data_IF_650488290283
#
_entry.id   IF_650488290283
#
_cell.length_a   1.000
_cell.length_b   1.000
_cell.length_c   1.000
_cell.angle_alpha   90.00
_cell.angle_beta   90.00
_cell.angle_gamma   90.00
#
_symmetry.space_group_name_H-M   'P 1'
#
loop_
_entity.id
_entity.type
_entity.pdbx_description
1 polymer ?
#
# COMPACT_ATOMS: atom_id res chain seq x y z
N UNK A 1 131.45 111.85 69.06
CA UNK A 1 130.29 112.34 69.70
C UNK A 1 129.06 112.27 68.45
N UNK A 2 127.93 111.68 68.59
CA UNK A 2 126.75 111.21 67.57
C UNK A 2 126.39 112.83 66.52
N UNK A 3 125.97 113.22 65.81
CA UNK A 3 125.46 114.18 65.57
C UNK A 3 124.53 114.75 66.37
N UNK A 4 124.87 116.41 66.40
CA UNK A 4 123.87 116.57 67.46
C UNK A 4 122.85 117.28 66.65
N UNK A 5 121.52 116.63 66.01
CA UNK A 5 120.66 116.89 64.85
C UNK A 5 119.42 118.16 65.83
N UNK A 6 119.44 118.54 66.84
CA UNK A 6 118.84 119.90 67.56
C UNK A 6 119.87 121.41 67.01
N UNK A 7 120.99 121.30 66.55
CA UNK A 7 121.93 122.21 66.64
C UNK A 7 121.64 122.28 65.31
N UNK A 8 121.51 121.53 64.63
CA UNK A 8 121.59 121.37 63.11
C UNK A 8 120.55 121.86 62.36
N UNK A 9 119.51 121.21 63.35
CA UNK A 9 118.18 121.87 63.00
C UNK A 9 118.23 123.71 62.98
N UNK A 10 118.07 123.92 64.47
CA UNK A 10 118.34 125.61 64.64
C UNK A 10 119.13 126.12 64.02
N UNK A 11 120.38 125.92 63.43
CA UNK A 11 121.18 126.73 62.67
C UNK A 11 122.01 126.25 61.83
N UNK A 12 120.97 125.73 60.39
CA UNK A 12 121.67 124.86 59.21
C UNK A 12 123.39 125.16 58.52
N UNK A 13 123.27 126.21 58.37
CA UNK A 13 123.93 126.91 57.73
C UNK A 13 125.75 126.73 58.68
N UNK A 14 125.87 126.79 59.76
CA UNK A 14 126.94 126.69 60.62
C UNK A 14 127.55 125.24 60.49
N UNK A 15 128.74 125.10 60.82
CA UNK A 15 130.16 123.97 60.70
C UNK A 15 129.52 123.42 61.59
N UNK A 16 129.43 122.09 61.37
CA UNK A 16 129.40 121.18 62.57
C UNK A 16 130.37 119.98 62.53
N UNK A 17 131.48 119.54 63.14
CA UNK A 17 132.17 118.74 63.35
C UNK A 17 131.93 117.41 63.61
N UNK A 18 132.09 116.18 62.77
CA UNK A 18 131.17 115.13 62.69
C UNK A 18 132.22 114.05 62.86
N UNK A 19 131.96 113.04 63.34
CA UNK A 19 133.12 111.89 63.13
C UNK A 19 132.66 111.68 61.83
N UNK A 20 133.22 110.82 60.54
CA UNK A 20 133.10 110.56 59.11
C UNK A 20 132.75 109.16 59.48
N UNK A 21 132.77 108.15 60.37
CA UNK A 21 131.97 106.78 61.00
C UNK A 21 130.58 107.20 61.09
N UNK A 22 130.07 108.42 61.25
CA UNK A 22 128.75 108.31 61.72
C UNK A 22 127.89 109.07 60.47
N UNK A 23 128.31 109.52 59.73
CA UNK A 23 127.98 110.04 58.16
C UNK A 23 127.97 108.88 57.54
N UNK A 24 129.02 107.47 57.61
CA UNK A 24 129.07 106.73 56.52
C UNK A 24 127.99 105.42 56.78
N UNK A 25 127.48 105.20 58.28
CA UNK A 25 126.62 104.36 59.29
C UNK A 25 125.14 105.38 58.65
N UNK A 26 125.01 106.53 58.53
CA UNK A 26 123.67 107.27 58.12
C UNK A 26 123.47 106.55 56.69
N UNK A 27 124.79 107.19 55.97
CA UNK A 27 124.59 106.54 54.32
C UNK A 27 124.33 105.30 54.17
N UNK A 28 124.82 104.09 55.28
CA UNK A 28 124.37 102.73 55.14
C UNK A 28 122.92 102.73 55.50
N UNK A 29 122.76 102.95 56.02
CA UNK A 29 121.19 103.31 56.68
C UNK A 29 120.16 103.67 55.53
N UNK A 30 120.64 105.00 55.07
CA UNK A 30 119.90 105.67 53.91
C UNK A 30 119.81 104.49 52.33
N UNK A 31 121.32 103.73 52.19
CA UNK A 31 121.50 102.79 51.16
C UNK A 31 120.17 101.87 51.32
N UNK A 32 120.72 101.03 52.60
CA UNK A 32 119.59 100.23 52.85
C UNK A 32 117.51 100.24 52.76
N UNK A 33 117.58 101.31 53.35
CA UNK A 33 115.84 102.32 53.55
C UNK A 33 115.76 102.17 51.79
N UNK A 34 116.73 102.64 50.92
CA UNK A 34 116.22 102.66 49.60
C UNK A 34 116.32 101.41 48.79
N UNK A 35 116.93 101.02 49.35
CA UNK A 35 116.93 98.92 48.40
C UNK A 35 115.83 98.37 49.53
N UNK A 36 115.34 98.65 50.61
CA UNK A 36 114.12 98.13 51.27
C UNK A 36 112.70 98.73 50.60
N UNK A 37 112.65 100.63 50.09
CA UNK A 37 111.46 101.08 49.48
C UNK A 37 111.51 100.39 47.61
N UNK A 38 112.90 99.93 47.46
CA UNK A 38 112.64 99.29 45.91
C UNK A 38 112.17 98.13 45.64
N UNK A 39 112.62 97.24 46.57
CA UNK A 39 112.00 96.31 47.16
C UNK A 39 110.82 95.92 47.71
N UNK A 40 110.26 96.82 48.94
CA UNK A 40 108.70 96.96 49.02
C UNK A 40 107.64 97.28 47.53
N UNK A 41 108.69 98.45 46.68
CA UNK A 41 107.68 99.03 45.54
C UNK A 41 107.66 97.79 44.64
N UNK A 42 108.47 96.73 44.00
CA UNK A 42 108.75 95.79 43.37
C UNK A 42 107.47 94.32 43.71
N UNK A 43 107.03 94.70 45.15
CA UNK A 43 106.37 93.30 45.62
C UNK A 43 104.98 93.59 45.26
N UNK A 44 104.73 95.43 45.75
CA UNK A 44 103.36 95.95 45.78
C UNK A 44 102.95 96.30 43.95
N UNK A 45 103.64 96.43 43.11
CA UNK A 45 103.51 95.88 41.61
C UNK A 45 103.28 94.45 41.72
N UNK A 46 103.88 93.99 41.93
CA UNK A 46 103.63 92.13 42.02
C UNK A 46 102.35 91.94 42.63
N UNK A 47 102.04 92.34 43.70
CA UNK A 47 100.81 91.83 44.11
C UNK A 47 99.61 93.14 43.24
N UNK A 48 99.87 94.04 42.73
CA UNK A 48 98.84 94.47 42.55
C UNK A 48 98.68 93.73 40.95
N UNK A 49 99.54 93.31 40.36
CA UNK A 49 99.26 92.78 38.89
C UNK A 49 98.23 91.31 39.41
N UNK A 50 98.44 90.71 40.64
CA UNK A 50 98.03 89.36 40.91
C UNK A 50 96.23 89.37 41.86
N UNK A 51 96.27 90.72 42.17
CA UNK A 51 94.93 90.95 42.46
C UNK A 51 93.92 91.40 41.01
N UNK A 52 94.70 92.15 40.14
CA UNK A 52 94.09 91.97 38.80
C UNK A 52 93.61 90.79 37.66
N UNK A 53 94.87 90.12 38.14
CA UNK A 53 94.34 88.80 37.65
C UNK A 53 93.64 87.69 38.33
N UNK A 54 93.41 87.78 39.71
CA UNK A 54 92.33 86.82 40.44
C UNK A 54 90.76 87.70 40.17
N UNK A 55 90.72 88.90 40.74
CA UNK A 55 89.66 89.73 40.16
C UNK A 55 88.97 89.34 38.78
N UNK A 56 89.78 89.14 37.86
CA UNK A 56 89.53 88.79 36.34
C UNK A 56 89.04 87.04 36.33
N UNK A 57 90.00 86.43 37.10
CA UNK A 57 88.95 85.09 37.32
C UNK A 57 88.27 84.60 37.74
N UNK A 58 88.00 85.80 38.82
CA UNK A 58 86.63 85.92 39.48
C UNK A 58 85.30 86.03 38.93
N UNK A 59 85.49 87.25 38.39
CA UNK A 59 84.92 87.70 36.95
C UNK A 59 83.94 86.55 36.23
N UNK A 60 84.94 85.61 35.42
CA UNK A 60 85.06 84.83 34.69
C UNK A 60 83.81 83.58 35.52
N UNK A 61 84.57 83.12 36.40
CA UNK A 61 83.94 81.96 37.43
C UNK A 61 82.65 82.56 37.74
N UNK A 62 82.51 83.89 38.00
CA UNK A 62 81.10 83.81 38.21
C UNK A 62 80.35 83.91 37.13
N UNK A 63 80.48 84.51 36.22
CA UNK A 63 79.80 84.52 34.62
C UNK A 63 79.55 82.89 34.23
N UNK A 64 80.57 82.12 34.14
CA UNK A 64 80.40 80.12 33.95
C UNK A 64 79.33 79.93 35.40
N UNK A 65 79.23 80.34 36.62
CA UNK A 65 78.36 79.81 37.04
C UNK A 65 76.80 80.17 37.19
N UNK A 66 76.77 81.48 36.70
CA UNK A 66 75.16 82.06 36.20
C UNK A 66 75.03 81.15 35.15
N UNK A 67 75.44 81.19 34.02
CA UNK A 67 75.56 80.24 32.88
C UNK A 67 75.09 78.46 33.24
N UNK A 68 75.91 77.89 34.37
CA UNK A 68 75.37 76.54 34.78
C UNK A 68 74.26 76.60 35.45
N UNK A 69 73.68 78.03 36.12
CA UNK A 69 72.82 77.63 36.85
C UNK A 69 71.02 77.85 35.81
N UNK A 70 71.67 78.92 35.06
CA UNK A 70 70.38 78.56 33.78
C UNK A 70 70.10 77.24 33.37
N UNK A 71 71.25 76.49 32.63
CA UNK A 71 71.43 75.46 32.04
C UNK A 71 70.61 74.32 32.98
N UNK A 72 71.30 74.38 34.60
CA UNK A 72 70.85 73.69 35.23
C UNK A 72 68.86 73.67 35.65
N UNK A 73 68.27 75.06 35.51
CA UNK A 73 66.85 75.29 35.60
C UNK A 73 66.15 74.83 34.48
N UNK A 74 66.90 75.07 33.35
CA UNK A 74 66.23 74.41 32.17
C UNK A 74 65.79 72.90 32.22
N UNK A 75 67.11 72.21 32.33
CA UNK A 75 67.05 70.63 32.47
C UNK A 75 66.06 70.57 33.52
N UNK A 76 66.19 70.90 34.47
CA UNK A 76 64.97 70.61 35.68
C UNK A 76 63.86 70.87 35.30
N UNK A 77 63.21 71.64 34.35
CA UNK A 77 61.93 72.10 33.87
C UNK A 77 62.24 70.59 32.83
N UNK A 78 62.77 70.25 31.60
CA UNK A 78 62.92 69.36 31.25
C UNK A 78 61.95 67.96 31.72
N UNK A 79 63.00 67.80 32.72
CA UNK A 79 62.65 66.42 33.74
C UNK A 79 61.71 66.55 34.03
N UNK A 80 60.94 67.99 34.69
CA UNK A 80 59.53 67.59 35.25
C UNK A 80 58.52 67.56 34.10
N UNK A 81 58.57 67.97 32.76
CA UNK A 81 57.83 67.92 31.92
C UNK A 81 57.91 66.24 31.17
N UNK A 82 59.19 65.83 31.06
CA UNK A 82 59.36 64.07 30.77
C UNK A 82 58.43 63.32 31.77
N UNK A 83 59.11 63.93 33.66
CA UNK A 83 58.23 62.71 33.97
C UNK A 83 56.76 62.92 34.53
N UNK A 84 56.25 63.95 33.77
CA UNK A 84 54.84 63.87 33.36
C UNK A 84 54.50 63.38 32.34
N UNK A 85 54.65 63.20 31.04
CA UNK A 85 54.42 62.65 30.18
C UNK A 85 54.85 61.00 30.11
N UNK A 86 55.64 60.41 31.21
CA UNK A 86 55.60 59.26 31.53
C UNK A 86 54.68 58.23 32.46
N UNK A 87 54.29 59.23 33.37
CA UNK A 87 53.05 59.01 34.13
C UNK A 87 51.76 58.85 33.18
N UNK A 88 51.47 60.02 32.33
CA UNK A 88 50.57 60.42 31.38
C UNK A 88 50.79 58.66 30.32
N UNK A 89 51.61 58.16 30.42
CA UNK A 89 51.96 56.94 29.24
C UNK A 89 51.34 55.95 29.91
N UNK A 90 51.73 56.11 30.95
CA UNK A 90 51.66 54.80 31.82
C UNK A 90 50.13 54.80 32.21
N UNK A 91 49.27 55.68 32.39
CA UNK A 91 48.01 55.85 32.52
C UNK A 91 47.50 55.07 31.61
N UNK A 92 47.92 55.42 30.44
CA UNK A 92 47.17 55.11 29.30
C UNK A 92 47.54 53.51 28.50
N UNK A 93 48.93 53.21 29.26
CA UNK A 93 49.07 51.42 28.99
C UNK A 93 48.23 51.02 30.00
N UNK A 94 48.05 51.20 31.14
CA UNK A 94 47.14 50.84 32.18
C UNK A 94 45.45 50.38 31.51
N UNK A 95 45.32 51.63 31.20
CA UNK A 95 43.91 51.62 30.40
C UNK A 95 44.04 50.74 28.94
N UNK A 96 44.71 50.38 28.54
CA UNK A 96 44.89 49.68 27.52
C UNK A 96 44.78 48.28 27.33
N UNK A 97 45.69 47.68 28.54
CA UNK A 97 46.17 46.30 29.41
C UNK A 97 44.74 46.03 29.70
N UNK A 98 43.66 46.91 30.41
CA UNK A 98 42.41 46.68 31.05
C UNK A 98 41.67 46.25 29.87
N UNK A 99 41.55 47.43 28.61
CA UNK A 99 40.52 46.87 27.81
C UNK A 99 40.73 45.55 26.84
N UNK A 100 42.27 45.40 26.80
CA UNK A 100 42.80 44.06 25.94
C UNK A 100 42.15 43.11 26.93
N UNK A 101 42.34 42.52 28.44
CA UNK A 101 41.51 41.56 29.15
C UNK A 101 40.43 41.39 29.02
N UNK A 102 39.67 42.99 28.96
CA UNK A 102 38.08 42.56 28.64
C UNK A 102 37.68 41.85 27.38
N UNK A 103 38.42 42.47 26.09
CA UNK A 103 38.30 41.82 24.61
C UNK A 103 38.32 40.30 24.71
N UNK A 104 39.38 39.85 25.61
CA UNK A 104 39.74 38.43 25.77
C UNK A 104 38.80 37.52 26.34
N UNK A 105 38.54 37.86 27.25
CA UNK A 105 37.44 37.30 28.25
C UNK A 105 36.26 37.46 27.25
N UNK A 106 35.26 38.55 26.09
CA UNK A 106 34.52 38.33 25.77
C UNK A 106 34.40 37.40 23.84
N UNK A 107 35.55 37.42 23.84
CA UNK A 107 36.21 36.11 23.35
C UNK A 107 36.24 35.14 23.49
N UNK A 108 36.58 34.64 24.62
CA UNK A 108 36.72 33.53 25.23
C UNK A 108 35.18 32.80 25.66
N UNK A 109 34.37 33.94 25.60
CA UNK A 109 32.81 33.56 26.15
C UNK A 109 31.89 33.67 24.99
N UNK A 110 32.17 34.33 23.50
CA UNK A 110 31.73 33.86 22.14
C UNK A 110 31.75 32.63 21.64
N UNK A 111 33.67 31.97 21.64
CA UNK A 111 34.22 30.96 21.51
C UNK A 111 33.46 29.79 21.97
N UNK A 112 32.87 29.99 23.33
CA UNK A 112 32.34 28.88 24.44
C UNK A 112 31.19 28.55 23.84
N UNK A 113 30.24 29.62 23.21
CA UNK A 113 29.36 29.74 22.62
C UNK A 113 29.14 29.25 21.44
N UNK A 114 29.78 29.63 20.57
CA UNK A 114 29.80 29.01 19.24
C UNK A 114 30.18 27.64 19.25
N UNK A 115 30.94 27.23 19.88
CA UNK A 115 31.25 25.46 20.27
C UNK A 115 30.06 25.28 20.88
N UNK A 116 29.10 25.65 21.62
CA UNK A 116 27.86 24.97 22.18
C UNK A 116 26.91 24.67 21.40
N UNK A 117 26.65 26.13 20.35
CA UNK A 117 26.09 26.31 18.87
C UNK A 117 26.18 25.24 17.59
N UNK A 118 27.58 25.03 17.93
CA UNK A 118 27.77 24.17 16.93
C UNK A 118 27.52 22.35 17.61
N UNK A 119 27.40 22.12 18.83
CA UNK A 119 27.08 20.63 19.14
C UNK A 119 25.73 20.63 19.46
N UNK A 120 24.99 21.55 19.24
CA UNK A 120 23.38 21.82 19.52
C UNK A 120 22.79 21.61 17.74
N UNK A 121 23.72 22.02 16.46
CA UNK A 121 23.47 21.93 15.66
C UNK A 121 23.48 20.51 15.12
N UNK A 122 24.96 19.80 15.18
CA UNK A 122 25.34 18.74 15.13
C UNK A 122 24.01 18.06 15.42
N UNK A 123 24.09 17.87 16.84
CA UNK A 123 22.98 16.65 18.11
C UNK A 123 22.25 17.00 16.73
N UNK A 124 21.06 18.33 16.31
CA UNK A 124 19.89 18.18 15.58
C UNK A 124 20.21 18.20 14.17
N UNK A 125 20.96 18.06 13.69
CA UNK A 125 21.40 17.48 12.38
C UNK A 125 21.12 15.41 12.65
N UNK A 126 21.59 14.68 13.40
CA UNK A 126 21.62 13.58 13.67
C UNK A 126 20.46 13.02 14.26
N UNK A 127 19.56 14.20 15.13
CA UNK A 127 17.91 13.40 15.30
C UNK A 127 17.04 13.72 13.91
N UNK A 128 17.12 14.37 13.16
CA UNK A 128 16.91 14.52 11.88
C UNK A 128 17.00 13.50 11.03
N UNK A 129 18.36 12.99 11.00
CA UNK A 129 18.56 11.83 10.13
C UNK A 129 18.00 10.78 10.29
N UNK A 130 18.11 10.94 11.78
CA UNK A 130 16.97 9.40 11.85
C UNK A 130 15.79 9.45 12.15
N UNK A 131 15.30 10.45 12.31
CA UNK A 131 13.48 10.73 11.95
C UNK A 131 13.49 10.51 10.43
N UNK A 132 13.85 11.24 9.68
CA UNK A 132 14.14 10.86 7.71
C UNK A 132 13.89 9.50 7.65
N UNK A 133 15.28 8.80 8.09
CA UNK A 133 15.14 7.30 7.99
C UNK A 133 14.18 6.27 8.37
N UNK A 134 13.97 6.76 9.74
CA UNK A 134 12.73 6.08 9.90
C UNK A 134 11.04 5.83 9.36
N UNK A 135 10.95 7.76 9.00
CA UNK A 135 9.73 7.63 8.22
C UNK A 135 10.08 7.12 6.89
N UNK A 136 11.19 7.15 6.26
CA UNK A 136 11.33 6.24 4.65
C UNK A 136 11.20 4.57 4.99
N UNK A 137 11.71 4.07 6.43
CA UNK A 137 11.11 2.72 5.84
C UNK A 137 9.91 2.78 6.40
N UNK A 138 9.26 3.24 7.39
CA UNK A 138 7.91 3.10 7.42
C UNK A 138 6.78 3.35 6.18
N UNK A 139 7.32 4.50 5.32
CA UNK A 139 7.12 4.56 3.91
C UNK A 139 6.86 3.15 3.08
N UNK A 140 8.25 2.84 2.86
CA UNK A 140 8.56 1.61 2.17
C UNK A 140 7.57 0.36 2.47
N UNK A 141 7.03 0.38 3.68
CA UNK A 141 6.32 -1.13 4.54
C UNK A 141 5.11 -0.40 4.25
N UNK A 142 4.56 0.41 4.38
CA UNK A 142 3.18 1.23 3.85
C UNK A 142 2.86 1.23 1.64
N UNK A 143 3.89 1.03 1.34
CA UNK A 143 3.76 0.76 0.18
C UNK A 143 3.53 -0.20 -0.01
N UNK A 144 4.70 -1.28 0.39
CA UNK A 144 4.83 -2.66 0.33
C UNK A 144 3.20 -3.49 0.72
N UNK A 145 2.70 -2.69 1.58
CA UNK A 145 1.00 -3.53 1.96
C UNK A 145 0.33 -2.86 0.60
N UNK A 146 -0.01 -1.82 0.54
CA UNK A 146 -0.72 -0.88 -0.09
C UNK A 146 -0.51 -2.36 -1.66
N UNK A 147 0.42 -2.42 -2.07
CA UNK A 147 0.75 -3.51 -2.98
C UNK A 147 0.03 -4.88 -3.27
N UNK A 148 0.12 -5.18 -1.93
CA UNK A 148 -0.30 -6.74 -1.45
C UNK A 148 -2.03 -6.80 -1.43
N UNK A 149 -2.27 -5.81 -0.78
CA UNK A 149 -3.80 -5.52 -0.49
C UNK A 149 -4.64 -5.32 -2.44
N UNK A 150 -3.93 -4.31 -3.18
CA UNK A 150 -4.33 -4.30 -4.63
C UNK A 150 -4.11 -5.84 -5.27
N UNK A 151 -2.86 -6.48 -5.20
CA UNK A 151 -2.98 -7.65 -5.59
C UNK A 151 -3.88 -8.39 -4.95
N UNK A 152 -4.25 -8.69 -3.87
CA UNK A 152 -5.72 -9.30 -3.06
C UNK A 152 -7.35 -9.41 -3.60
N UNK A 153 -7.10 -7.66 -4.13
CA UNK A 153 -8.39 -7.07 -4.59
C UNK A 153 -8.63 -7.84 -5.95
N UNK A 154 -7.47 -8.08 -6.72
CA UNK A 154 -7.61 -8.30 -8.06
C UNK A 154 -8.30 -9.41 -8.10
N UNK A 155 -7.41 -10.73 -7.46
CA UNK A 155 -7.60 -11.87 -6.93
C UNK A 155 -9.25 -12.38 -6.45
N UNK A 156 -9.39 -11.07 -5.64
CA UNK A 156 -10.81 -11.19 -5.03
C UNK A 156 -11.57 -11.17 -6.50
N UNK A 157 -11.66 -9.68 -7.41
CA UNK A 157 -12.23 -9.28 -8.85
C UNK A 157 -12.23 -10.70 -9.37
N UNK A 158 -11.24 -11.27 -9.90
CA UNK A 158 -11.19 -12.15 -10.64
C UNK A 158 -11.93 -13.48 -10.23
N UNK A 159 -12.10 -14.13 -8.87
CA UNK A 159 -13.24 -14.90 -7.76
C UNK A 159 -14.52 -14.87 -8.38
N UNK A 160 -15.09 -13.23 -8.35
CA UNK A 160 -16.06 -12.94 -8.04
C UNK A 160 -16.88 -12.92 -9.62
N UNK A 161 -15.91 -12.46 -11.03
CA UNK A 161 -16.58 -12.48 -12.25
C UNK A 161 -16.20 -14.30 -12.26
N UNK A 162 -15.48 -15.22 -12.31
CA UNK A 162 -15.94 -16.36 -12.23
C UNK A 162 -17.00 -16.98 -11.55
N UNK A 163 -17.62 -17.02 -10.38
CA UNK A 163 -18.55 -17.10 -9.67
C UNK A 163 -20.26 -16.64 -10.39
N UNK A 164 -19.66 -15.28 -10.86
CA UNK A 164 -21.11 -14.67 -11.49
C UNK A 164 -21.14 -15.41 -12.54
N UNK A 165 -20.21 -15.59 -13.94
CA UNK A 165 -20.38 -16.83 -15.06
C UNK A 165 -21.01 -17.95 -14.37
N UNK A 166 -20.56 -18.50 -13.33
CA UNK A 166 -20.97 -19.80 -12.58
C UNK A 166 -22.63 -19.54 -12.61
N UNK A 167 -23.16 -18.51 -12.12
CA UNK A 167 -24.51 -18.89 -11.65
C UNK A 167 -25.23 -18.04 -12.78
N UNK A 168 -25.00 -17.52 -13.90
CA UNK A 168 -25.41 -17.65 -15.05
C UNK A 168 -25.76 -18.93 -15.64
N UNK A 169 -24.97 -19.41 -15.66
CA UNK A 169 -24.56 -20.80 -16.44
C UNK A 169 -26.31 -21.61 -15.84
N UNK A 170 -25.53 -21.76 -14.55
CA UNK A 170 -27.00 -21.99 -13.69
C UNK A 170 -27.59 -21.91 -14.26
N UNK A 171 -28.44 -20.23 -13.92
CA UNK A 171 -29.42 -20.24 -14.22
C UNK A 171 -30.20 -20.22 -15.88
N UNK A 172 -29.41 -20.42 -16.75
CA UNK A 172 -29.50 -20.75 -17.99
C UNK A 172 -30.34 -22.13 -18.09
N UNK A 173 -29.56 -23.57 -16.88
CA UNK A 173 -29.56 -24.44 -16.79
C UNK A 173 -30.90 -24.88 -16.33
N UNK A 174 -31.43 -23.79 -14.98
CA UNK A 174 -32.61 -23.99 -14.38
C UNK A 174 -33.38 -23.46 -15.59
N UNK A 175 -33.56 -22.22 -16.36
CA UNK A 175 -34.41 -22.23 -17.09
C UNK A 175 -35.49 -23.01 -18.33
N UNK A 176 -33.66 -24.00 -18.53
CA UNK A 176 -34.30 -25.07 -19.94
C UNK A 176 -34.89 -26.02 -19.17
N UNK A 177 -34.19 -26.87 -17.66
CA UNK A 177 -34.58 -27.49 -17.14
C UNK A 177 -36.49 -27.15 -16.65
N UNK A 178 -36.65 -26.01 -16.30
CA UNK A 178 -38.08 -25.62 -15.84
C UNK A 178 -38.96 -25.78 -17.15
N UNK A 179 -38.40 -24.97 -18.56
CA UNK A 179 -39.25 -25.64 -20.14
C UNK A 179 -39.31 -27.14 -19.86
N UNK A 180 -38.47 -27.86 -19.81
CA UNK A 180 -39.07 -28.89 -20.07
C UNK A 180 -39.49 -29.76 -19.29
N UNK A 181 -39.65 -29.16 -18.45
CA UNK A 181 -41.00 -29.79 -17.19
C UNK A 181 -42.10 -29.42 -17.08
N UNK A 182 -42.17 -27.99 -18.24
CA UNK A 182 -43.92 -27.43 -18.71
C UNK A 182 -43.96 -28.72 -19.55
N UNK A 183 -43.34 -28.64 -20.73
CA UNK A 183 -43.42 -29.64 -21.63
C UNK A 183 -44.07 -31.55 -21.45
N UNK A 184 -43.12 -31.71 -20.09
CA UNK A 184 -43.47 -33.08 -20.02
C UNK A 184 -44.73 -33.25 -19.34
N UNK A 185 -45.26 -32.16 -18.52
CA UNK A 185 -46.44 -31.83 -17.69
C UNK A 185 -47.48 -31.67 -18.90
N UNK A 186 -47.45 -30.87 -20.28
CA UNK A 186 -48.52 -30.61 -21.06
C UNK A 186 -48.65 -32.24 -21.72
N UNK A 187 -47.56 -33.14 -22.27
CA UNK A 187 -47.69 -34.23 -22.34
C UNK A 187 -48.39 -35.33 -21.44
N UNK A 188 -48.36 -35.23 -19.95
CA UNK A 188 -49.26 -35.39 -18.92
C UNK A 188 -50.36 -35.51 -19.04
N UNK A 189 -50.79 -33.78 -19.56
CA UNK A 189 -52.26 -33.99 -19.52
C UNK A 189 -52.90 -34.59 -20.88
N UNK A 190 -52.14 -34.14 -21.82
CA UNK A 190 -52.95 -34.83 -23.06
C UNK A 190 -52.98 -36.28 -23.04
N UNK A 191 -52.31 -37.11 -22.55
CA UNK A 191 -51.90 -38.50 -22.26
C UNK A 191 -53.07 -39.28 -21.45
N UNK A 192 -53.24 -38.25 -20.33
CA UNK A 192 -54.33 -38.06 -19.61
C UNK A 192 -55.76 -38.33 -19.98
N UNK A 193 -56.19 -37.35 -21.06
CA UNK A 193 -57.43 -36.91 -21.74
C UNK A 193 -57.72 -38.07 -22.66
N UNK A 194 -56.23 -38.26 -23.02
CA UNK A 194 -56.97 -39.12 -24.29
C UNK A 194 -56.55 -40.91 -23.64
N UNK A 195 -56.43 -41.42 -22.53
CA UNK A 195 -57.00 -42.44 -21.73
C UNK A 195 -57.97 -41.95 -21.41
N UNK A 196 -58.73 -40.82 -20.67
CA UNK A 196 -59.73 -41.11 -20.48
C UNK A 196 -61.03 -41.02 -21.75
N UNK A 197 -60.62 -40.58 -22.62
CA UNK A 197 -61.49 -40.61 -24.03
C UNK A 197 -61.82 -42.33 -23.93
N UNK A 198 -60.11 -43.15 -24.18
CA UNK A 198 -60.17 -44.83 -24.14
C UNK A 198 -61.19 -45.16 -23.11
N UNK A 199 -61.24 -44.90 -21.84
CA UNK A 199 -61.86 -45.39 -20.70
C UNK A 199 -63.51 -45.29 -21.35
N UNK A 200 -63.77 -44.16 -21.17
CA UNK A 200 -65.00 -43.90 -21.92
C UNK A 200 -65.64 -44.76 -23.18
N UNK A 201 -64.62 -44.97 -23.91
CA UNK A 201 -65.20 -45.52 -25.45
C UNK A 201 -65.18 -47.37 -25.03
N UNK A 202 -64.04 -47.58 -24.01
CA UNK A 202 -64.60 -49.37 -23.40
C UNK A 202 -65.43 -49.36 -22.93
N UNK A 203 -65.81 -48.26 -22.10
CA UNK A 203 -67.27 -48.51 -21.18
C UNK A 203 -68.82 -48.53 -22.03
N UNK A 204 -68.79 -47.38 -23.26
CA UNK A 204 -69.23 -47.17 -24.61
C UNK A 204 -69.68 -48.77 -25.31
N UNK A 205 -68.45 -49.80 -25.58
CA UNK A 205 -68.21 -50.48 -26.01
C UNK A 205 -68.79 -52.08 -25.39
N UNK A 206 -68.31 -51.75 -23.93
CA UNK A 206 -68.84 -52.89 -22.97
C UNK A 206 -70.51 -52.86 -22.66
N UNK A 207 -70.62 -51.51 -22.58
CA UNK A 207 -72.49 -51.41 -22.75
C UNK A 207 -73.05 -52.19 -23.75
N UNK A 208 -72.57 -52.08 -24.97
CA UNK A 208 -72.90 -52.15 -26.42
C UNK A 208 -72.85 -53.42 -26.70
N UNK A 209 -72.09 -54.42 -26.02
CA UNK A 209 -71.60 -55.93 -26.03
C UNK A 209 -72.46 -56.71 -24.66
N UNK A 210 -72.87 -56.28 -23.54
CA UNK A 210 -73.61 -56.32 -22.66
C UNK A 210 -75.52 -56.45 -23.80
N UNK A 211 -75.43 -55.45 -24.55
CA UNK A 211 -76.72 -54.92 -24.65
C UNK A 211 -76.21 -56.35 -26.21
N UNK A 212 -75.72 -56.68 -26.70
CA UNK A 212 -75.96 -57.28 -27.41
C UNK A 212 -75.81 -58.91 -27.23
N UNK A 213 -75.37 -59.45 -25.98
CA UNK A 213 -75.46 -60.20 -25.50
C UNK A 213 -76.71 -60.68 -24.70
N UNK A 214 -77.62 -59.39 -24.07
CA UNK A 214 -79.04 -59.38 -24.15
C UNK A 214 -79.52 -59.98 -25.03
N UNK A 215 -79.80 -59.25 -25.88
CA UNK A 215 -80.66 -59.23 -27.58
C UNK A 215 -80.12 -60.95 -27.84
N UNK A 216 -78.51 -61.47 -27.92
CA UNK A 216 -78.63 -62.88 -27.96
C UNK A 216 -79.32 -64.24 -27.18
N UNK A 217 -79.27 -63.88 -25.93
CA UNK A 217 -80.36 -64.57 -25.04
C UNK A 217 -81.69 -64.65 -25.77
N UNK A 218 -82.29 -63.25 -25.60
CA UNK A 218 -83.59 -63.03 -26.53
C UNK A 218 -83.72 -64.01 -27.66
N UNK A 219 -82.34 -64.03 -28.30
CA UNK A 219 -82.79 -64.52 -29.58
C UNK A 219 -82.88 -65.76 -29.65
N UNK A 220 -81.77 -66.44 -28.38
CA UNK A 220 -81.62 -67.83 -28.24
C UNK A 220 -83.03 -68.25 -27.61
N UNK A 221 -83.34 -67.73 -26.50
CA UNK A 221 -85.05 -68.49 -25.82
C UNK A 221 -85.56 -68.08 -27.00
N UNK A 222 -85.18 -67.33 -27.66
CA UNK A 222 -86.71 -67.41 -29.23
C UNK A 222 -86.52 -68.37 -30.24
N UNK A 223 -85.30 -68.55 -30.08
CA UNK A 223 -84.65 -70.03 -30.92
C UNK A 223 -85.18 -71.10 -30.11
N UNK A 224 -85.20 -71.69 -29.03
CA UNK A 224 -85.73 -72.29 -27.99
C UNK A 224 -87.03 -72.34 -27.93
N UNK A 225 -87.81 -71.31 -27.79
CA UNK A 225 -89.24 -71.59 -28.35
C UNK A 225 -89.92 -71.76 -29.42
N UNK A 226 -89.06 -70.86 -30.75
CA UNK A 226 -89.13 -71.96 -31.91
C UNK A 226 -88.80 -73.11 -32.02
N UNK A 227 -88.02 -73.65 -31.75
CA UNK A 227 -87.45 -75.37 -31.51
C UNK A 227 -88.37 -76.13 -30.63
N UNK A 228 -88.89 -75.38 -29.51
CA UNK A 228 -90.18 -75.91 -28.45
C UNK A 228 -91.54 -75.92 -29.76
N UNK A 229 -91.87 -75.22 -30.40
CA UNK A 229 -93.18 -74.65 -31.37
C UNK A 229 -92.70 -75.72 -32.64
N UNK A 230 -91.12 -76.19 -32.97
CA UNK A 230 -91.18 -76.77 -33.43
C UNK A 230 -91.10 -78.54 -33.91
N UNK A 231 -90.90 -78.48 -32.20
CA UNK A 231 -90.83 -80.10 -31.63
C UNK A 231 -92.66 -80.36 -31.22
N UNK A 232 -93.73 -79.33 -31.19
CA UNK A 232 -94.92 -79.32 -30.77
C UNK A 232 -95.31 -79.71 -32.46
N UNK A 233 -94.64 -79.39 -33.72
CA UNK A 233 -94.86 -79.04 -35.20
C UNK A 233 -94.35 -80.65 -35.70
N UNK A 234 -93.24 -81.01 -34.88
CA UNK A 234 -92.50 -82.55 -35.27
C UNK A 234 -93.59 -83.84 -35.34
N UNK A 235 -94.21 -84.59 -36.49
CA UNK A 235 -95.10 -85.87 -36.29
C UNK A 235 -93.90 -86.32 -35.60
N UNK A 236 -94.37 -87.56 -34.79
CA UNK A 236 -93.85 -88.32 -33.56
C UNK A 236 -93.00 -89.10 -33.93
N UNK A 237 -91.61 -89.15 -33.53
CA UNK A 237 -90.45 -90.31 -33.49
C UNK A 237 -91.16 -91.35 -32.24
N UNK A 238 -91.91 -92.37 -32.66
CA UNK A 238 -91.63 -93.47 -32.15
C UNK A 238 -90.09 -94.02 -31.80
N UNK A 239 -89.56 -94.86 -30.67
CA UNK A 239 -88.69 -95.73 -30.70
C UNK A 239 -88.16 -96.26 -32.09
N UNK A 240 -87.07 -96.45 -32.63
CA UNK A 240 -86.38 -97.38 -33.07
C UNK A 240 -87.10 -99.00 -32.89
N UNK A 241 -87.93 -99.13 -33.48
CA UNK A 241 -87.96 -100.51 -34.07
C UNK A 241 -87.30 -100.45 -35.60
N UNK A 242 -86.25 -101.05 -36.19
CA UNK A 242 -86.03 -100.68 -37.51
C UNK A 242 -86.61 -101.29 -38.16
N UNK A 243 -86.76 -101.09 -39.36
CA UNK A 243 -86.74 -101.53 -41.35
C UNK A 243 -86.91 -100.89 -42.08
N UNK A 244 -85.86 -101.18 -42.81
CA UNK A 244 -85.27 -101.49 -44.13
C UNK A 244 -86.33 -101.41 -45.13
N UNK A 245 -85.90 -100.93 -46.59
CA UNK A 245 -85.82 -101.32 -47.74
C UNK A 245 -86.91 -100.95 -48.84
N UNK A 246 -87.00 -99.90 -49.67
CA UNK A 246 -87.23 -100.29 -51.29
C UNK A 246 -87.40 -101.97 -51.60
N UNK A 247 -88.87 -102.35 -51.47
CA UNK A 247 -89.49 -103.46 -52.39
C UNK A 247 -89.64 -103.28 -53.84
N UNK A 248 -88.79 -103.63 -54.59
CA UNK A 248 -89.07 -104.05 -55.88
C UNK A 248 -90.36 -105.43 -56.11
N UNK A 249 -91.50 -105.34 -56.20
CA UNK A 249 -92.11 -106.38 -56.61
C UNK A 249 -90.56 -107.72 -57.23
N UNK A 250 -90.76 -108.97 -56.89
CA UNK A 250 -90.12 -110.11 -57.32
C UNK A 250 -90.75 -111.14 -57.41
N UNK A 251 -90.56 -111.60 -58.49
CA UNK A 251 -91.72 -113.33 -58.75
C UNK A 251 -90.63 -114.05 -57.76
N UNK A 252 -91.98 -114.65 -57.10
CA UNK A 252 -91.73 -115.41 -55.79
C UNK A 252 -91.72 -116.96 -56.18
N UNK A 253 -91.43 -117.11 -57.57
CA UNK A 253 -90.95 -119.07 -58.12
C UNK A 253 -89.31 -118.69 -58.70
N UNK A 254 -89.19 -117.31 -59.31
CA UNK A 254 -87.94 -117.35 -60.01
C UNK A 254 -86.84 -116.22 -59.47
N UNK A 255 -87.41 -114.96 -58.79
CA UNK A 255 -86.49 -114.00 -57.92
C UNK A 255 -86.42 -112.91 -59.03
N UNK A 256 -87.26 -112.59 -60.19
CA UNK A 256 -86.69 -112.22 -60.97
C UNK A 256 -87.25 -110.67 -60.25
N UNK A 257 -86.66 -109.35 -60.89
CA UNK A 257 -87.07 -108.27 -60.26
C UNK A 257 -87.14 -106.96 -61.28
N UNK A 258 -88.69 -106.22 -61.31
CA UNK A 258 -88.59 -104.75 -61.84
C UNK A 258 -89.11 -105.27 -63.03
N UNK A 259 -88.35 -104.94 -64.19
CA UNK A 259 -88.42 -105.02 -66.00
C UNK A 259 -89.68 -106.25 -66.07
N UNK A 260 -89.01 -107.11 -65.60
CA UNK A 260 -89.41 -108.77 -65.94
C UNK A 260 -91.11 -109.52 -65.03
N UNK A 261 -91.53 -108.35 -64.86
CA UNK A 261 -92.79 -108.53 -64.13
C UNK A 261 -93.48 -107.29 -64.94
N UNK A 262 -94.96 -108.05 -65.75
CA UNK A 262 -95.56 -107.46 -66.36
C UNK A 262 -96.90 -107.27 -65.43
N UNK A 263 -97.87 -106.47 -65.17
CA UNK A 263 -99.64 -106.69 -64.59
C UNK A 263 -100.15 -106.68 -65.75
N UNK A 264 -101.15 -107.47 -65.82
CA UNK A 264 -102.01 -108.05 -66.49
C UNK A 264 -103.62 -108.02 -65.89
N UNK A 265 -104.79 -107.35 -66.53
CA UNK A 265 -106.05 -108.45 -65.96
C UNK A 265 -106.52 -109.57 -65.76
N UNK A 266 -106.64 -109.38 -64.78
CA UNK A 266 -107.11 -111.03 -64.48
C UNK A 266 -108.41 -111.53 -64.31
N UNK A 267 -109.23 -112.02 -65.75
CA UNK A 267 -110.10 -111.99 -66.41
C UNK A 267 -110.89 -112.93 -65.60
N UNK A 268 -110.54 -113.80 -64.20
CA UNK A 268 -111.30 -114.62 -64.13
C UNK A 268 -112.35 -114.06 -62.31
N UNK A 269 -111.65 -112.61 -62.25
CA UNK A 269 -112.05 -112.08 -61.23
C UNK A 269 -112.24 -110.63 -61.28
N UNK A 270 -114.14 -110.36 -61.58
CA UNK A 270 -114.57 -109.24 -61.92
C UNK A 270 -114.81 -108.41 -60.53
N UNK A 271 -113.79 -107.02 -60.78
CA UNK A 271 -114.82 -105.93 -59.54
C UNK A 271 -115.72 -105.14 -59.56
N UNK A 272 -116.13 -104.98 -60.89
CA UNK A 272 -117.14 -103.99 -60.28
C UNK A 272 -117.90 -103.96 -61.94
N UNK A 273 -118.36 -103.65 -62.65
CA UNK A 273 -119.18 -103.62 -63.81
C UNK A 273 -119.62 -101.60 -63.80
N UNK A 274 -118.80 -101.45 -65.12
CA UNK A 274 -119.20 -99.74 -64.95
C UNK A 274 -119.79 -100.04 -66.91
N UNK A 275 -121.53 -100.01 -66.42
CA UNK A 275 -122.51 -100.38 -67.78
C UNK A 275 -122.20 -101.54 -67.44
N UNK A 276 -122.20 -101.54 -69.46
CA UNK A 276 -122.36 -103.42 -69.56
C UNK A 276 -120.57 -104.12 -70.01
N UNK A 277 -119.43 -103.56 -69.63
CA UNK A 277 -118.41 -104.06 -69.47
C UNK A 277 -117.77 -103.86 -67.83
N UNK A 278 -117.35 -105.18 -68.09
CA UNK A 278 -116.52 -105.65 -66.50
C UNK A 278 -115.20 -105.77 -66.47
N UNK A 279 -115.11 -104.82 -65.06
CA UNK A 279 -114.05 -104.45 -64.50
C UNK A 279 -113.17 -105.57 -63.88
N UNK A 280 -111.74 -105.85 -64.37
CA UNK A 280 -111.09 -107.41 -63.58
C UNK A 280 -110.21 -106.70 -63.07
N UNK A 281 -110.04 -107.53 -61.90
CA UNK A 281 -108.58 -107.49 -60.97
C UNK A 281 -107.11 -107.14 -61.49
N UNK A 282 -106.23 -106.97 -60.84
CA UNK A 282 -105.33 -106.91 -61.76
C UNK A 282 -104.27 -108.27 -60.99
N UNK A 283 -103.11 -108.33 -61.93
CA UNK A 283 -102.05 -109.83 -61.11
C UNK A 283 -100.88 -109.49 -62.21
N UNK A 284 -100.07 -109.69 -61.81
CA UNK A 284 -98.74 -109.25 -61.82
C UNK A 284 -98.19 -111.27 -62.13
N UNK A 285 -97.54 -111.24 -63.37
CA UNK A 285 -96.80 -112.00 -64.59
C UNK A 285 -95.93 -111.89 -64.36
N UNK A 286 -94.72 -113.12 -64.22
CA UNK A 286 -93.44 -113.09 -64.36
C UNK A 286 -92.92 -113.50 -65.72
N UNK A 287 -92.52 -112.41 -66.83
CA UNK A 287 -92.11 -112.84 -67.84
C UNK A 287 -90.61 -113.99 -68.26
N UNK A 288 -90.05 -114.16 -67.03
CA UNK A 288 -89.37 -115.35 -67.23
C UNK A 288 -89.37 -116.65 -66.85
N UNK A 289 -90.16 -116.98 -66.29
CA UNK A 289 -90.76 -118.27 -65.64
C UNK A 289 -92.41 -118.14 -65.66
N UNK A 290 -93.18 -117.31 -66.31
CA UNK A 290 -94.21 -117.53 -66.81
C UNK A 290 -95.29 -117.58 -65.26
N UNK A 291 -95.19 -117.19 -64.40
CA UNK A 291 -95.58 -117.50 -62.72
C UNK A 291 -96.98 -116.22 -62.48
N UNK A 292 -97.41 -116.37 -62.42
CA UNK A 292 -98.81 -115.35 -62.14
C UNK A 292 -99.18 -115.47 -60.83
N UNK A 293 -98.63 -114.27 -60.19
CA UNK A 293 -99.45 -114.10 -58.75
C UNK A 293 -99.86 -112.50 -58.36
#
# INVERSE_FOLDING_TARGET
>A
MSIDWAKAEEKPDKKQAVEGRFLLDLRAKVNDLEKQLSETKIDLTGTQSNLKATEGKLEATTTDLNSTKSTHDSTKTELNETKSILEQVNSNLEDKIQTVNNLNSNLENINSKASELEEKLESKEQEFEATISSLSSELDASKAQINGLQSSTSESQEKIDNLTSEVQELNSKLTSTQEENTKLNEQLMELNNTLLQKDTSIQELSNNLSAKEKLIEAQTAHLDDVETELGELKPPEMGTGGFANDERITCPMCGSVGREIKQIEDKTKVLSYVGHIPMYAKKNVCKKCGYEF
#
